data_IF_998037579465
#
_entry.id   IF_998037579465
#
_cell.length_a   1.000
_cell.length_b   1.000
_cell.length_c   1.000
_cell.angle_alpha   90.00
_cell.angle_beta   90.00
_cell.angle_gamma   90.00
#
_symmetry.space_group_name_H-M   'P 1'
#
loop_
_entity.id
_entity.type
_entity.pdbx_description
1 polymer ?
#
# COMPACT_ATOMS: atom_id res chain seq x y z
N UNK A 1 -8.64 0.86 -12.92
CA UNK A 1 -9.16 1.61 -11.83
C UNK A 1 -10.67 1.99 -12.35
N UNK A 2 -11.33 1.50 -13.13
CA UNK A 2 -12.42 2.41 -14.44
C UNK A 2 -14.20 2.03 -13.09
N UNK A 3 -14.21 1.39 -11.98
CA UNK A 3 -15.17 0.92 -11.94
C UNK A 3 -15.99 1.93 -10.68
N UNK A 4 -15.66 3.09 -10.87
CA UNK A 4 -15.57 4.48 -10.15
C UNK A 4 -16.65 5.66 -10.88
N UNK A 5 -16.72 5.55 -12.27
CA UNK A 5 -16.44 6.89 -13.07
C UNK A 5 -18.34 7.07 -12.91
N UNK A 6 -19.43 6.48 -12.09
CA UNK A 6 -20.64 6.59 -12.22
C UNK A 6 -21.12 7.42 -10.58
N UNK A 7 -20.46 6.89 -9.67
CA UNK A 7 -20.85 7.55 -8.75
C UNK A 7 -19.99 8.74 -7.62
N UNK A 8 -20.83 9.63 -7.24
CA UNK A 8 -20.70 10.44 -6.71
C UNK A 8 -20.53 10.10 -5.16
N UNK A 9 -19.57 9.15 -5.40
CA UNK A 9 -19.56 8.94 -3.36
C UNK A 9 -18.52 9.84 -2.53
N UNK A 10 -18.42 11.28 -3.65
CA UNK A 10 -17.56 12.19 -2.40
C UNK A 10 -17.78 12.08 -0.78
N UNK A 11 -17.04 12.03 -0.16
CA UNK A 11 -16.56 12.48 1.61
C UNK A 11 -17.66 10.68 2.18
N UNK A 12 -17.25 9.82 1.63
CA UNK A 12 -17.70 8.60 2.06
C UNK A 12 -16.43 8.08 3.40
N UNK A 13 -16.88 7.62 3.72
CA UNK A 13 -15.90 6.92 5.02
C UNK A 13 -15.14 5.70 4.51
N UNK A 14 -14.16 5.83 4.62
CA UNK A 14 -12.88 4.49 3.75
C UNK A 14 -13.60 3.04 5.17
N UNK A 15 -14.24 1.97 4.05
CA UNK A 15 -14.48 0.73 4.65
C UNK A 15 -14.58 0.03 3.92
N UNK A 16 -13.57 -0.94 4.00
CA UNK A 16 -13.18 -1.75 2.81
C UNK A 16 -14.04 -2.89 2.71
N UNK A 17 -14.11 -3.32 2.00
CA UNK A 17 -14.93 -4.91 1.26
C UNK A 17 -14.57 -5.63 0.50
N UNK A 18 -14.78 -6.72 0.15
CA UNK A 18 -14.27 -7.68 -0.50
C UNK A 18 -14.93 -8.30 -1.71
N UNK A 19 -14.77 -8.08 -2.65
CA UNK A 19 -15.84 -8.37 -3.26
C UNK A 19 -15.39 -10.43 -4.20
N UNK A 20 -16.64 -10.71 -4.62
CA UNK A 20 -16.62 -12.04 -4.67
C UNK A 20 -15.42 -12.35 -5.92
N UNK A 21 -14.91 -11.04 -6.81
CA UNK A 21 -13.97 -10.89 -7.55
C UNK A 21 -12.81 -11.10 -7.31
N UNK A 22 -12.07 -11.40 -5.62
CA UNK A 22 -11.27 -11.24 -4.91
C UNK A 22 -10.19 -10.40 -4.71
N UNK A 23 -10.46 -8.58 -5.04
CA UNK A 23 -10.58 -7.84 -5.13
C UNK A 23 -10.94 -6.98 -4.17
N UNK A 24 -10.19 -6.02 -3.34
CA UNK A 24 -10.52 -4.98 -2.16
C UNK A 24 -11.12 -3.64 -3.01
N UNK A 25 -12.16 -3.17 -2.39
CA UNK A 25 -13.09 -2.34 -2.93
C UNK A 25 -12.81 -1.12 -1.33
N UNK A 26 -12.85 0.50 -1.93
CA UNK A 26 -12.38 1.31 -0.89
C UNK A 26 -13.95 1.23 0.11
N UNK A 27 -15.10 1.35 -0.55
CA UNK A 27 -15.97 0.93 0.33
C UNK A 27 -17.09 0.51 -0.81
N UNK A 28 -18.46 0.54 -0.08
CA UNK A 28 -19.69 -0.13 -0.45
C UNK A 28 -20.20 0.97 -1.95
N UNK A 29 -20.20 2.15 -1.82
CA UNK A 29 -20.41 2.87 -2.54
C UNK A 29 -19.69 2.90 -3.95
N UNK A 30 -18.43 2.79 -3.87
CA UNK A 30 -17.50 2.97 -4.79
C UNK A 30 -17.44 1.58 -5.33
N UNK A 31 -18.07 0.39 -4.93
CA UNK A 31 -18.01 -0.90 -5.59
C UNK A 31 -19.62 -0.85 -6.38
N UNK A 32 -20.42 0.55 -5.95
CA UNK A 32 -21.39 0.10 -6.27
C UNK A 32 -22.89 -0.61 -5.82
N UNK A 33 -22.70 -1.14 -4.53
CA UNK A 33 -23.67 -1.98 -3.92
C UNK A 33 -24.82 -1.16 -3.51
N UNK A 34 -25.77 -1.64 -4.29
CA UNK A 34 -27.49 -1.31 -3.56
C UNK A 34 -27.58 -1.74 -2.36
N UNK A 35 -27.69 -2.98 -1.98
CA UNK A 35 -28.12 -3.84 -0.80
C UNK A 35 -27.31 -3.90 0.13
N UNK A 36 -27.65 -4.28 1.39
CA UNK A 36 -26.93 -4.53 2.37
C UNK A 36 -27.57 -5.43 3.72
N UNK A 37 -27.10 -6.73 3.74
CA UNK A 37 -27.66 -7.39 4.45
C UNK A 37 -26.61 -8.11 6.15
N UNK A 38 -27.14 -8.01 6.91
CA UNK A 38 -26.66 -8.33 8.13
C UNK A 38 -26.74 -9.55 8.30
N UNK A 39 -25.06 -10.47 8.11
CA UNK A 39 -25.05 -11.96 8.17
C UNK A 39 -24.75 -12.02 10.18
N UNK A 40 -24.96 -13.44 10.49
CA UNK A 40 -25.19 -13.62 11.55
C UNK A 40 -23.94 -13.98 12.05
N UNK A 41 -23.13 -13.88 11.97
CA UNK A 41 -21.59 -14.05 12.23
C UNK A 41 -21.27 -12.10 12.62
N UNK A 42 -22.20 -11.25 12.12
CA UNK A 42 -22.18 -9.88 12.54
C UNK A 42 -21.72 -9.36 11.45
N UNK A 43 -21.22 -9.76 10.43
CA UNK A 43 -21.04 -9.19 9.34
C UNK A 43 -21.27 -8.65 8.28
N UNK A 44 -21.03 -7.29 7.71
CA UNK A 44 -22.36 -7.07 6.42
C UNK A 44 -21.84 -7.47 5.14
N UNK A 45 -22.91 -8.34 4.70
CA UNK A 45 -23.34 -8.78 3.23
C UNK A 45 -23.86 -7.36 2.32
N UNK A 46 -23.18 -7.33 1.09
CA UNK A 46 -23.95 -6.24 -0.15
C UNK A 46 -23.46 -6.94 -1.33
N UNK A 47 -24.96 -6.71 -2.18
CA UNK A 47 -25.33 -6.97 -3.02
C UNK A 47 -25.73 -6.03 -3.78
N UNK A 48 -25.96 -6.59 -5.27
CA UNK A 48 -26.03 -5.65 -6.60
C UNK A 48 -25.06 -4.69 -6.57
N UNK A 49 -23.68 -5.82 -6.70
CA UNK A 49 -22.88 -4.29 -6.77
C UNK A 49 -22.59 -4.66 -7.93
N UNK A 50 -22.38 -2.97 -8.63
CA UNK A 50 -22.31 -3.00 -10.41
C UNK A 50 -20.89 -2.76 -10.54
N UNK A 51 -20.06 -3.09 -9.66
CA UNK A 51 -18.53 -3.06 -9.95
C UNK A 51 -17.69 -4.61 -9.87
N UNK A 52 -18.63 -5.42 -8.90
CA UNK A 52 -17.73 -6.66 -9.04
C UNK A 52 -18.58 -7.61 -9.83
N UNK A 53 -17.80 -8.30 -10.55
CA UNK A 53 -17.91 -9.04 -11.67
C UNK A 53 -18.59 -10.59 -10.92
N UNK A 54 -19.85 -10.98 -10.83
CA UNK A 54 -20.59 -11.95 -10.68
C UNK A 54 -19.91 -13.16 -11.74
N UNK A 55 -19.50 -14.01 -11.51
CA UNK A 55 -18.96 -14.87 -12.13
C UNK A 55 -19.86 -16.20 -12.05
N UNK A 56 -21.16 -15.66 -13.40
CA UNK A 56 -22.25 -16.39 -13.43
C UNK A 56 -21.15 -17.64 -14.43
N UNK A 57 -20.71 -18.73 -14.49
CA UNK A 57 -20.56 -19.55 -15.75
C UNK A 57 -21.01 -19.54 -16.51
N UNK A 58 -20.32 -18.72 -17.34
CA UNK A 58 -21.04 -18.61 -19.04
C UNK A 58 -21.36 -19.88 -19.69
N UNK A 59 -20.91 -20.72 -19.51
CA UNK A 59 -21.33 -22.25 -19.76
C UNK A 59 -22.99 -22.61 -19.63
N UNK A 60 -23.31 -22.14 -18.19
CA UNK A 60 -24.94 -22.33 -18.35
C UNK A 60 -25.98 -20.76 -18.91
N UNK A 61 -25.02 -19.57 -19.13
CA UNK A 61 -25.89 -18.89 -19.48
C UNK A 61 -25.77 -18.74 -20.78
N UNK A 62 -24.77 -19.21 -21.52
CA UNK A 62 -24.98 -19.33 -23.39
C UNK A 62 -25.93 -20.37 -23.75
N UNK A 63 -26.39 -21.13 -22.87
CA UNK A 63 -27.79 -22.23 -23.10
C UNK A 63 -29.07 -21.35 -22.89
N UNK A 64 -29.40 -20.38 -22.64
CA UNK A 64 -30.45 -20.02 -21.71
C UNK A 64 -30.78 -18.44 -22.89
N UNK A 65 -29.62 -18.10 -23.63
CA UNK A 65 -29.75 -17.26 -24.29
C UNK A 65 -30.24 -17.27 -25.80
N UNK A 66 -31.63 -17.84 -26.08
CA UNK A 66 -32.06 -17.87 -27.07
C UNK A 66 -33.41 -17.28 -27.37
N UNK A 67 -33.33 -15.82 -26.71
CA UNK A 67 -34.63 -15.34 -27.00
C UNK A 67 -34.71 -13.88 -26.26
N UNK A 68 -33.62 -13.32 -26.32
CA UNK A 68 -34.23 -11.68 -25.97
C UNK A 68 -33.18 -10.57 -26.74
N UNK A 69 -34.03 -10.07 -27.85
CA UNK A 69 -33.21 -8.53 -28.55
C UNK A 69 -33.62 -7.72 -27.51
N UNK A 70 -32.87 -7.01 -26.65
CA UNK A 70 -32.96 -6.29 -26.44
C UNK A 70 -31.19 -4.78 -26.56
N UNK A 71 -31.58 -3.87 -27.47
CA UNK A 71 -30.66 -3.34 -27.68
C UNK A 71 -30.41 -2.18 -26.74
N UNK A 72 -28.97 -2.60 -26.17
CA UNK A 72 -28.09 -1.47 -25.24
C UNK A 72 -26.70 -1.73 -25.86
N UNK A 73 -26.30 -0.94 -26.04
CA UNK A 73 -24.41 -0.98 -26.48
C UNK A 73 -23.36 -1.20 -25.14
N UNK A 74 -23.31 -2.36 -24.44
CA UNK A 74 -22.19 -2.89 -23.98
C UNK A 74 -22.09 -4.14 -24.18
N UNK A 75 -21.02 -4.25 -23.98
CA UNK A 75 -20.20 -6.04 -24.26
C UNK A 75 -20.34 -7.01 -23.93
N UNK A 76 -20.36 -8.44 -24.66
CA UNK A 76 -21.33 -9.55 -24.60
C UNK A 76 -20.64 -10.50 -23.47
N UNK A 77 -21.39 -10.47 -22.33
CA UNK A 77 -21.78 -11.60 -21.24
C UNK A 77 -20.99 -11.05 -19.77
N UNK A 78 -20.53 -10.05 -19.01
CA UNK A 78 -20.63 -9.94 -17.86
C UNK A 78 -21.79 -9.11 -17.22
N UNK A 79 -22.45 -9.75 -16.45
CA UNK A 79 -23.47 -9.09 -15.32
C UNK A 79 -22.69 -8.98 -14.30
N UNK A 80 -22.77 -7.78 -14.06
CA UNK A 80 -21.99 -7.18 -12.86
C UNK A 80 -23.10 -6.86 -11.99
N UNK A 81 -23.30 -7.99 -11.24
CA UNK A 81 -23.82 -8.26 -9.74
C UNK A 81 -23.44 -8.74 -8.80
N UNK A 82 -22.06 -8.74 -8.55
CA UNK A 82 -21.36 -9.57 -7.46
C UNK A 82 -21.46 -8.89 -6.29
N UNK A 83 -20.93 -10.05 -5.24
CA UNK A 83 -21.68 -9.39 -3.59
C UNK A 83 -20.44 -9.48 -3.28
N UNK A 84 -20.28 -8.75 -1.86
CA UNK A 84 -18.98 -8.22 -1.31
C UNK A 84 -19.31 -8.32 0.19
N UNK A 85 -18.59 -9.06 1.17
CA UNK A 85 -18.14 -8.75 2.50
C UNK A 85 -17.57 -7.55 3.30
N UNK A 86 -18.11 -7.47 4.62
CA UNK A 86 -17.04 -6.37 5.02
C UNK A 86 -15.29 -6.90 5.49
N UNK A 87 -15.09 -6.09 5.32
CA UNK A 87 -13.52 -6.16 5.34
C UNK A 87 -12.56 -6.15 4.01
N UNK A 88 -11.09 -6.13 3.86
CA UNK A 88 -10.36 -6.47 2.87
C UNK A 88 -10.15 -7.91 2.81
N UNK A 89 -9.63 -8.05 1.25
CA UNK A 89 -9.58 -9.43 0.96
C UNK A 89 -8.31 -10.13 1.55
N UNK A 90 -8.22 -11.67 1.60
CA UNK A 90 -6.90 -12.21 2.01
C UNK A 90 -5.80 -11.94 1.30
N UNK A 91 -4.67 -11.46 2.04
CA UNK A 91 -3.25 -11.32 1.00
C UNK A 91 -2.51 -12.09 2.18
N UNK A 92 -1.43 -12.71 1.16
CA UNK A 92 -0.69 -13.03 1.21
C UNK A 92 0.33 -12.41 2.31
N UNK A 93 0.70 -12.48 3.69
CA UNK A 93 1.37 -11.58 4.57
C UNK A 93 2.59 -12.36 4.67
N UNK A 94 2.81 -13.51 4.89
CA UNK A 94 3.90 -14.39 5.09
C UNK A 94 5.56 -13.81 4.33
N UNK A 95 5.15 -13.69 2.71
CA UNK A 95 6.21 -14.05 2.25
C UNK A 95 6.60 -12.35 1.98
N UNK A 96 5.73 -11.52 2.34
CA UNK A 96 6.64 -10.02 2.46
C UNK A 96 6.77 -9.53 3.42
N UNK A 97 6.44 -10.36 4.18
CA UNK A 97 6.95 -9.83 5.80
C UNK A 97 8.81 -10.56 5.73
N UNK A 98 8.51 -11.91 5.72
CA UNK A 98 9.93 -12.28 5.63
C UNK A 98 11.27 -11.89 4.54
N UNK A 99 10.50 -11.68 3.50
CA UNK A 99 11.75 -10.56 2.48
C UNK A 99 11.56 -9.34 3.40
N UNK A 100 10.63 -8.56 3.96
CA UNK A 100 11.23 -7.51 4.68
C UNK A 100 12.28 -7.93 5.99
N UNK A 101 12.00 -8.93 6.68
CA UNK A 101 12.74 -8.83 7.49
C UNK A 101 14.35 -9.08 6.94
N UNK A 102 14.45 -10.34 6.22
CA UNK A 102 15.86 -10.41 5.39
C UNK A 102 16.34 -9.16 5.31
N UNK A 103 15.93 -8.43 4.30
CA UNK A 103 16.43 -7.22 3.62
C UNK A 103 16.55 -6.07 4.98
N UNK A 104 16.14 -5.92 6.43
CA UNK A 104 16.20 -5.39 7.18
C UNK A 104 17.43 -6.12 8.11
N UNK A 105 17.56 -7.21 8.09
CA UNK A 105 19.08 -7.97 9.08
C UNK A 105 20.16 -7.40 8.14
N UNK A 106 19.93 -7.57 7.00
CA UNK A 106 21.65 -7.20 5.85
C UNK A 106 21.99 -6.23 6.21
N UNK A 107 20.52 -5.21 5.87
CA UNK A 107 21.05 -4.08 5.97
C UNK A 107 21.47 -3.22 6.85
N UNK A 108 21.04 -3.72 8.73
CA UNK A 108 21.48 -3.37 10.07
C UNK A 108 22.56 -4.14 10.10
N UNK A 109 23.00 -5.12 10.06
CA UNK A 109 24.53 -6.22 9.41
C UNK A 109 25.38 -5.38 9.02
N UNK A 110 25.62 -4.90 7.69
CA UNK A 110 26.06 -4.11 6.71
C UNK A 110 26.31 -2.62 7.59
N UNK A 111 25.11 -1.75 8.32
CA UNK A 111 25.37 -0.60 9.11
C UNK A 111 26.54 -0.79 10.17
N UNK A 112 25.82 -1.43 11.05
CA UNK A 112 26.66 -2.36 12.28
C UNK A 112 28.34 -2.39 11.84
N UNK A 113 28.51 -3.19 10.98
CA UNK A 113 29.90 -3.78 10.43
C UNK A 113 30.48 -2.41 10.20
N UNK A 114 29.96 -1.60 9.34
CA UNK A 114 30.36 0.06 8.62
C UNK A 114 30.69 0.45 10.37
N UNK A 115 29.96 0.95 10.82
CA UNK A 115 30.26 1.70 11.81
C UNK A 115 31.43 1.31 13.01
N UNK A 116 31.43 -0.47 12.94
CA UNK A 116 32.43 -0.35 13.72
C UNK A 116 34.01 -0.52 13.08
N UNK A 117 33.89 -0.66 11.98
CA UNK A 117 35.47 -0.61 10.90
C UNK A 117 35.58 0.90 11.02
N UNK A 118 34.83 2.20 9.91
CA UNK A 118 34.88 3.36 10.40
C UNK A 118 35.50 3.64 11.97
N UNK A 119 35.32 3.66 12.72
CA UNK A 119 35.90 4.13 13.87
C UNK A 119 37.30 3.64 14.14
N UNK A 120 37.63 2.21 13.89
CA UNK A 120 38.75 1.47 14.01
C UNK A 120 39.74 1.94 13.24
N UNK A 121 39.21 2.41 11.93
CA UNK A 121 40.23 3.04 11.30
C UNK A 121 40.78 4.21 11.46
N UNK A 122 39.67 5.18 11.67
CA UNK A 122 40.03 6.76 12.16
C UNK A 122 40.64 5.97 13.39
N UNK A 123 40.80 5.58 14.82
CA UNK A 123 41.83 5.06 15.67
C UNK A 123 42.86 4.94 15.05
N UNK A 124 43.38 4.37 13.77
CA UNK A 124 44.84 3.67 13.30
C UNK A 124 45.19 5.06 12.33
N UNK A 125 44.05 5.41 11.65
CA UNK A 125 44.93 6.71 10.66
C UNK A 125 45.11 8.16 11.46
N UNK A 126 44.76 8.44 12.42
CA UNK A 126 44.97 10.10 12.75
C UNK A 126 46.01 9.34 14.30
N UNK A 127 46.76 10.46 14.12
CA UNK A 127 47.85 10.81 15.56
C UNK A 127 46.96 10.74 16.90
N UNK A 128 47.45 10.58 17.75
CA UNK A 128 46.34 10.71 19.42
C UNK A 128 46.07 11.97 19.75
N UNK A 129 47.09 13.23 19.41
CA UNK A 129 46.36 14.47 19.49
C UNK A 129 44.97 14.60 18.44
N UNK A 130 44.87 14.25 17.73
CA UNK A 130 44.18 14.82 16.69
C UNK A 130 42.75 13.70 16.50
N UNK A 131 42.50 13.09 17.20
CA UNK A 131 41.78 11.79 16.81
C UNK A 131 40.20 12.31 17.38
N UNK A 132 40.03 13.05 18.61
CA UNK A 132 38.51 13.28 18.71
C UNK A 132 38.13 14.69 17.81
N UNK A 133 39.11 15.39 17.69
CA UNK A 133 38.74 16.61 16.22
C UNK A 133 37.82 15.64 14.95
N UNK A 134 38.99 14.71 14.59
CA UNK A 134 38.58 13.87 13.02
C UNK A 134 37.46 13.28 13.03
N UNK A 135 37.39 12.62 14.79
CA UNK A 135 36.16 11.76 14.77
C UNK A 135 34.73 12.60 14.85
N UNK A 136 35.01 13.79 15.79
CA UNK A 136 34.10 15.08 15.58
C UNK A 136 33.59 15.26 14.27
N UNK A 137 34.56 15.86 14.02
CA UNK A 137 34.01 16.22 12.28
C UNK A 137 33.59 15.39 11.51
N UNK A 138 33.82 13.80 11.52
CA UNK A 138 33.20 12.27 10.33
C UNK A 138 31.84 12.56 10.95
N UNK A 139 31.61 12.21 12.28
CA UNK A 139 30.11 12.62 12.76
C UNK A 139 29.23 13.74 12.34
N UNK A 140 29.52 15.12 12.38
CA UNK A 140 28.99 16.30 11.70
C UNK A 140 28.90 15.81 10.24
N UNK A 141 29.60 15.38 9.89
CA UNK A 141 29.78 15.12 8.06
C UNK A 141 28.70 14.04 8.12
N UNK A 142 28.65 13.14 8.51
CA UNK A 142 27.38 12.11 8.44
C UNK A 142 26.20 12.77 8.79
N UNK A 143 26.16 13.07 10.05
CA UNK A 143 24.84 14.34 10.94
C UNK A 143 24.14 14.75 9.39
N UNK A 144 25.11 15.79 8.76
CA UNK A 144 25.09 16.63 7.52
C UNK A 144 24.24 16.13 5.97
N UNK A 145 24.83 15.11 5.87
CA UNK A 145 24.53 14.33 5.20
C UNK A 145 23.82 12.89 4.85
N UNK A 146 23.40 12.42 5.84
CA UNK A 146 22.44 11.48 5.73
C UNK A 146 21.55 11.41 7.27
N UNK A 147 21.39 11.89 8.40
CA UNK A 147 20.72 11.91 9.14
C UNK A 147 19.86 13.14 9.05
N UNK A 148 20.24 14.03 8.41
CA UNK A 148 19.11 15.20 8.51
C UNK A 148 18.13 14.77 7.22
N UNK A 149 18.79 14.32 6.35
CA UNK A 149 18.04 14.15 5.10
C UNK A 149 16.87 12.91 5.21
N UNK A 150 17.28 11.82 5.81
CA UNK A 150 16.46 10.83 5.74
C UNK A 150 15.18 10.55 6.75
N UNK A 151 14.83 11.45 7.50
CA UNK A 151 13.67 11.77 7.80
C UNK A 151 12.51 12.57 7.19
N UNK A 152 13.88 13.35 6.35
CA UNK A 152 12.90 14.43 4.83
C UNK A 152 12.32 13.67 4.10
N UNK A 153 13.10 12.51 3.39
CA UNK A 153 12.70 12.00 2.45
C UNK A 153 11.64 10.65 2.62
N UNK A 154 12.20 10.08 4.21
CA UNK A 154 11.38 8.87 4.48
C UNK A 154 9.76 9.72 4.75
N UNK A 155 9.47 11.01 5.37
CA UNK A 155 8.63 11.51 5.09
C UNK A 155 7.50 11.73 3.70
N UNK A 156 8.57 12.14 2.75
CA UNK A 156 8.18 12.59 1.70
C UNK A 156 7.89 11.26 0.80
N UNK A 157 8.28 10.09 0.94
CA UNK A 157 8.36 8.99 0.79
C UNK A 157 6.67 8.23 1.11
N UNK A 158 6.39 8.27 2.27
CA UNK A 158 4.97 7.93 2.90
C UNK A 158 4.05 9.21 2.24
N UNK A 159 4.31 10.47 2.42
CA UNK A 159 3.43 10.79 1.52
C UNK A 159 2.65 10.79 0.17
N UNK A 160 4.42 10.55 -0.74
CA UNK A 160 4.08 10.23 -2.38
C UNK A 160 3.31 8.87 -2.42
N UNK A 161 3.16 8.17 -1.24
CA UNK A 161 2.54 6.35 -1.54
C UNK A 161 1.10 6.27 -1.12
N UNK A 162 0.99 7.48 -0.42
CA UNK A 162 -0.99 7.55 -0.30
C UNK A 162 -1.87 7.74 -1.70
N UNK A 163 -2.46 6.64 -1.33
CA UNK A 163 -3.27 6.50 -2.61
C UNK A 163 -4.79 7.33 -2.18
N UNK A 164 -4.84 7.26 -0.56
CA UNK A 164 -6.17 8.31 -0.01
C UNK A 164 -6.08 9.26 1.00
N UNK A 165 -6.18 10.33 0.66
CA UNK A 165 -5.92 11.45 1.44
C UNK A 165 -7.17 11.66 2.39
N UNK A 166 -7.25 11.65 3.25
CA UNK A 166 -8.17 11.76 4.64
C UNK A 166 -8.50 13.56 4.14
N UNK A 167 -9.45 13.87 4.30
CA UNK A 167 -10.42 15.26 3.96
C UNK A 167 -11.24 15.48 5.13
N UNK A 168 -10.91 16.75 6.31
CA UNK A 168 -11.49 17.15 7.26
C UNK A 168 -11.44 18.66 7.27
N UNK A 169 -13.31 19.04 6.69
CA UNK A 169 -13.65 20.80 6.69
C UNK A 169 -12.83 21.20 5.32
N UNK A 170 -12.88 20.23 4.36
CA UNK A 170 -12.27 20.74 3.15
C UNK A 170 -10.67 20.58 2.77
N UNK A 171 -9.66 20.46 3.97
CA UNK A 171 -8.92 20.44 4.03
C UNK A 171 -7.56 19.08 4.03
N UNK A 172 -6.22 18.60 3.57
CA UNK A 172 -5.96 17.66 3.31
C UNK A 172 -5.19 17.39 4.71
N UNK A 173 -5.93 16.04 5.44
CA UNK A 173 -5.52 15.61 6.83
C UNK A 173 -4.52 14.37 6.18
N UNK A 174 -4.67 13.36 7.16
CA UNK A 174 -3.72 12.33 7.24
C UNK A 174 -4.39 11.12 5.79
N UNK A 175 -3.35 10.48 5.76
CA UNK A 175 -3.68 9.40 4.83
C UNK A 175 -3.87 8.67 5.40
N UNK A 176 -5.27 7.78 4.41
CA UNK A 176 -6.28 6.89 4.85
C UNK A 176 -6.15 5.51 4.38
N UNK A 177 -5.31 5.27 3.25
CA UNK A 177 -4.82 4.10 2.54
C UNK A 177 -3.29 4.49 1.89
N UNK A 178 -2.56 3.43 1.75
CA UNK A 178 -1.17 3.63 1.30
C UNK A 178 -1.02 2.51 0.20
N UNK A 179 -0.29 2.10 -0.78
CA UNK A 179 0.27 1.54 -1.29
C UNK A 179 1.26 1.29 -0.95
N UNK A 180 0.46 -0.49 -0.63
CA UNK A 180 1.77 -1.43 0.22
C UNK A 180 2.61 -1.62 -0.53
N UNK A 181 3.20 -1.92 -2.12
CA UNK A 181 3.89 -2.40 -2.34
C UNK A 181 4.96 -1.33 -2.52
N UNK A 182 4.45 -0.05 -2.89
CA UNK A 182 5.24 0.94 -3.87
C UNK A 182 6.18 1.49 -2.22
N UNK A 183 5.22 1.53 -1.23
CA UNK A 183 5.97 2.13 0.23
C UNK A 183 6.58 1.12 1.10
N UNK A 184 6.61 -0.14 0.63
CA UNK A 184 7.77 -1.19 0.84
C UNK A 184 8.96 -1.12 0.03
N UNK A 185 8.92 -1.52 -0.96
CA UNK A 185 9.80 -0.85 -2.01
C UNK A 185 10.59 0.12 -2.11
N UNK A 186 9.86 1.14 -1.72
CA UNK A 186 11.01 2.51 -1.94
C UNK A 186 11.51 2.47 -0.30
N UNK A 187 10.85 1.94 0.43
CA UNK A 187 11.64 2.56 2.17
C UNK A 187 12.20 1.73 2.49
N UNK A 188 12.71 -0.04 1.97
CA UNK A 188 13.61 -0.87 1.70
C UNK A 188 14.99 -0.24 0.93
N UNK A 189 14.71 -0.02 -0.29
CA UNK A 189 15.32 0.45 -1.47
C UNK A 189 16.09 1.92 -0.80
N UNK A 190 15.68 2.79 -0.52
CA UNK A 190 16.27 4.09 0.44
C UNK A 190 16.78 3.94 1.73
N UNK A 191 16.23 2.97 2.72
CA UNK A 191 16.73 2.66 3.58
C UNK A 191 18.66 1.47 3.16
N UNK A 192 18.48 1.02 1.94
CA UNK A 192 19.84 0.49 2.05
C UNK A 192 20.47 1.43 1.46
N UNK A 193 20.25 2.35 0.40
CA UNK A 193 21.00 3.49 -0.15
C UNK A 193 21.91 4.53 0.92
N UNK A 194 21.08 4.64 2.04
CA UNK A 194 21.31 5.60 3.34
C UNK A 194 22.29 4.58 4.01
N UNK A 195 22.40 3.02 4.02
CA UNK A 195 23.73 2.45 4.57
C UNK A 195 24.69 2.40 4.32
N UNK A 196 24.96 2.40 2.50
CA UNK A 196 25.47 2.49 2.32
C UNK A 196 26.52 3.76 1.90
N UNK A 197 25.58 4.97 2.39
CA UNK A 197 26.33 6.03 2.25
C UNK A 197 27.03 6.89 3.53
N UNK A 198 25.98 6.15 4.37
CA UNK A 198 27.02 6.71 5.65
C UNK A 198 26.95 5.48 6.78
#
# INVERSE_FOLDING_TARGET
>A
MECSLGCNCEFVKYAPICGSDGNTYLSPCHAGCKEQIKQPDGKMLFSDCSCILSELNVSYAASLIDSYNETTSEQPGRTYSGTATSGSCPVDCMTPFYMFLLVLCINKFIGGTESAANFLIGLRCVEERDKAISMGLSMAVNTLLSFLPAPIIFGAIIDRTCVLWGQTCSKKGNCWLYDGQALRTTMNYTSAVFVIIG
#
